data_IF_889058576635
#
_entry.id   IF_889058576635
#
_cell.length_a   1.000
_cell.length_b   1.000
_cell.length_c   1.000
_cell.angle_alpha   90.00
_cell.angle_beta   90.00
_cell.angle_gamma   90.00
#
_symmetry.space_group_name_H-M   'P 1'
#
loop_
_entity.id
_entity.type
_entity.pdbx_description
1 polymer ?
2 non-polymer ?
3 non-polymer ?
4 non-polymer ?
5 non-polymer ?
6 water ?
#
# COMPACT_ATOMS: atom_id res chain seq x y z
N UNK A 6 -16.92 -25.87 -9.11
CA UNK A 6 -16.07 -25.31 -10.21
C UNK A 6 -14.71 -24.92 -9.65
N UNK A 7 -13.62 -25.38 -10.29
CA UNK A 7 -12.27 -25.05 -9.84
C UNK A 7 -12.09 -23.55 -9.70
N UNK A 8 -11.18 -23.14 -8.83
CA UNK A 8 -10.94 -21.74 -8.59
C UNK A 8 -9.48 -21.45 -8.33
N UNK A 9 -9.01 -20.26 -8.73
CA UNK A 9 -7.63 -19.82 -8.53
C UNK A 9 -7.48 -19.38 -7.08
N UNK A 10 -8.61 -19.12 -6.44
CA UNK A 10 -8.62 -18.64 -5.07
C UNK A 10 -9.05 -19.62 -3.99
N UNK A 11 -8.93 -19.14 -2.75
CA UNK A 11 -9.30 -19.85 -1.54
C UNK A 11 -9.88 -18.78 -0.63
N UNK A 12 -11.10 -18.97 -0.14
CA UNK A 12 -11.69 -17.99 0.74
C UNK A 12 -11.48 -18.39 2.18
N UNK A 13 -11.54 -17.40 3.07
CA UNK A 13 -11.38 -17.63 4.48
C UNK A 13 -12.25 -16.67 5.27
N UNK A 14 -12.23 -16.91 6.58
CA UNK A 14 -12.89 -16.07 7.56
C UNK A 14 -11.86 -16.10 8.68
N UNK A 15 -11.92 -15.13 9.57
CA UNK A 15 -10.98 -15.02 10.68
C UNK A 15 -10.64 -16.36 11.32
N UNK A 16 -11.68 -17.08 11.74
CA UNK A 16 -11.54 -18.38 12.38
C UNK A 16 -10.56 -19.28 11.63
N UNK A 17 -10.83 -19.47 10.34
CA UNK A 17 -10.00 -20.31 9.50
C UNK A 17 -8.61 -19.74 9.33
N UNK A 18 -8.53 -18.43 9.09
CA UNK A 18 -7.26 -17.78 8.85
C UNK A 18 -6.30 -17.72 10.05
N UNK A 19 -6.83 -17.45 11.24
CA UNK A 19 -5.97 -17.35 12.42
C UNK A 19 -5.23 -18.62 12.75
N UNK A 20 -5.79 -19.77 12.35
CA UNK A 20 -5.16 -21.06 12.61
C UNK A 20 -3.84 -21.23 11.86
N UNK A 21 -3.71 -20.52 10.74
CA UNK A 21 -2.50 -20.59 9.94
C UNK A 21 -1.36 -19.77 10.55
N UNK A 22 -1.60 -19.25 11.74
CA UNK A 22 -0.59 -18.47 12.41
C UNK A 22 0.58 -19.32 12.89
N UNK A 23 0.27 -20.43 13.57
CA UNK A 23 1.28 -21.35 14.11
C UNK A 23 2.12 -20.72 15.21
N UNK A 24 3.41 -21.02 15.21
CA UNK A 24 4.30 -20.48 16.22
C UNK A 24 4.59 -19.01 15.98
N UNK A 25 4.25 -18.53 14.79
CA UNK A 25 4.51 -17.14 14.45
C UNK A 25 4.37 -16.26 15.69
N UNK A 26 5.49 -15.71 16.14
CA UNK A 26 5.59 -14.84 17.31
C UNK A 26 5.19 -13.39 17.12
N UNK A 27 4.61 -12.83 18.17
CA UNK A 27 4.17 -11.44 18.18
C UNK A 27 5.33 -10.62 18.76
N UNK A 28 5.77 -9.61 18.01
CA UNK A 28 6.89 -8.78 18.45
C UNK A 28 6.54 -7.31 18.32
N UNK A 29 5.38 -6.95 18.84
CA UNK A 29 4.92 -5.57 18.75
C UNK A 29 4.03 -5.29 19.94
N UNK A 30 4.19 -4.11 20.54
CA UNK A 30 3.39 -3.74 21.71
C UNK A 30 2.09 -3.08 21.26
N UNK A 31 1.19 -2.84 22.22
CA UNK A 31 -0.06 -2.19 21.91
C UNK A 31 0.26 -0.71 21.69
N UNK A 32 1.44 -0.31 22.13
CA UNK A 32 1.88 1.08 21.99
C UNK A 32 2.48 1.36 20.62
N UNK A 33 3.42 0.51 20.19
CA UNK A 33 4.06 0.65 18.89
C UNK A 33 3.00 0.57 17.78
N UNK A 34 2.04 -0.32 17.99
CA UNK A 34 0.95 -0.52 17.05
C UNK A 34 0.18 0.78 16.85
N UNK A 35 0.06 1.55 17.93
CA UNK A 35 -0.65 2.82 17.90
C UNK A 35 0.00 3.84 16.99
N UNK A 36 1.32 3.98 17.08
CA UNK A 36 2.01 4.94 16.24
C UNK A 36 2.09 4.49 14.79
N UNK A 37 1.40 3.41 14.47
CA UNK A 37 1.38 2.89 13.11
C UNK A 37 0.05 2.99 12.41
N UNK A 38 -1.01 3.31 13.14
CA UNK A 38 -2.31 3.41 12.50
C UNK A 38 -2.71 4.82 12.18
N UNK A 39 -3.51 4.95 11.14
CA UNK A 39 -3.96 6.25 10.71
C UNK A 39 -5.27 6.62 11.34
N UNK A 40 -5.58 7.90 11.24
CA UNK A 40 -6.82 8.42 11.77
C UNK A 40 -7.95 7.53 11.28
N UNK A 41 -8.74 7.02 12.20
CA UNK A 41 -9.87 6.19 11.82
C UNK A 41 -9.67 4.70 11.78
N UNK A 42 -8.42 4.25 11.71
CA UNK A 42 -8.17 2.81 11.67
C UNK A 42 -8.27 2.21 13.07
N UNK A 43 -8.90 1.04 13.15
CA UNK A 43 -9.14 0.37 14.42
C UNK A 43 -8.10 -0.67 14.88
N UNK A 44 -7.35 -1.23 13.95
CA UNK A 44 -6.38 -2.28 14.28
C UNK A 44 -5.85 -2.32 15.71
N UNK A 45 -6.09 -3.46 16.37
CA UNK A 45 -5.63 -3.72 17.73
C UNK A 45 -4.75 -4.97 17.67
N UNK A 46 -4.09 -5.33 18.76
CA UNK A 46 -3.23 -6.51 18.77
C UNK A 46 -3.93 -7.82 18.39
N UNK A 47 -5.19 -7.97 18.78
CA UNK A 47 -5.89 -9.19 18.45
C UNK A 47 -5.85 -9.40 16.93
N UNK A 48 -6.29 -8.39 16.19
CA UNK A 48 -6.31 -8.45 14.73
C UNK A 48 -4.92 -8.70 14.16
N UNK A 49 -3.91 -8.14 14.80
CA UNK A 49 -2.52 -8.33 14.36
C UNK A 49 -2.09 -9.78 14.56
N UNK A 50 -2.73 -10.48 15.49
CA UNK A 50 -2.38 -11.87 15.77
C UNK A 50 -3.17 -12.82 14.87
N UNK A 51 -4.47 -12.61 14.83
CA UNK A 51 -5.36 -13.46 14.05
C UNK A 51 -5.35 -13.19 12.55
N UNK A 52 -4.71 -12.10 12.13
CA UNK A 52 -4.68 -11.76 10.71
C UNK A 52 -3.31 -11.45 10.14
N UNK A 53 -2.60 -10.52 10.75
CA UNK A 53 -1.29 -10.13 10.24
C UNK A 53 -0.16 -11.11 10.48
N UNK A 54 -0.30 -11.97 11.48
CA UNK A 54 0.78 -12.93 11.74
C UNK A 54 0.75 -14.07 10.71
N UNK A 55 -0.44 -14.61 10.41
CA UNK A 55 -0.50 -15.69 9.42
C UNK A 55 0.09 -15.12 8.11
N UNK A 56 -0.33 -13.90 7.78
CA UNK A 56 0.13 -13.21 6.58
C UNK A 56 1.64 -13.12 6.57
N UNK A 57 2.21 -12.68 7.68
CA UNK A 57 3.66 -12.55 7.77
C UNK A 57 4.30 -13.89 7.48
N UNK A 58 3.74 -14.96 8.06
CA UNK A 58 4.26 -16.32 7.88
C UNK A 58 4.32 -16.68 6.40
N UNK A 59 3.15 -16.65 5.76
CA UNK A 59 3.04 -16.94 4.34
C UNK A 59 4.10 -16.16 3.58
N UNK A 60 4.15 -14.86 3.80
CA UNK A 60 5.14 -14.04 3.11
C UNK A 60 6.55 -14.59 3.32
N UNK A 61 6.85 -15.03 4.54
CA UNK A 61 8.17 -15.57 4.84
C UNK A 61 8.42 -16.89 4.10
N UNK A 62 7.40 -17.74 4.07
CA UNK A 62 7.51 -19.02 3.37
C UNK A 62 7.81 -18.78 1.88
N UNK A 63 7.27 -17.69 1.35
CA UNK A 63 7.44 -17.35 -0.06
C UNK A 63 8.77 -16.71 -0.42
N UNK A 64 9.28 -15.80 0.43
CA UNK A 64 10.54 -15.13 0.13
C UNK A 64 11.64 -16.14 -0.21
N UNK A 65 11.60 -17.28 0.47
CA UNK A 65 12.56 -18.34 0.26
C UNK A 65 12.30 -18.97 -1.11
N UNK A 66 11.10 -19.51 -1.27
CA UNK A 66 10.68 -20.14 -2.52
C UNK A 66 10.88 -19.23 -3.72
N UNK A 67 10.56 -17.95 -3.54
CA UNK A 67 10.70 -16.98 -4.61
C UNK A 67 12.17 -16.80 -4.97
N UNK A 68 13.05 -17.01 -4.01
CA UNK A 68 14.49 -16.86 -4.28
C UNK A 68 15.00 -17.91 -5.26
N UNK A 69 14.45 -19.11 -5.17
CA UNK A 69 14.82 -20.23 -6.03
C UNK A 69 14.69 -19.85 -7.50
N UNK A 70 13.63 -19.10 -7.78
CA UNK A 70 13.32 -18.66 -9.12
C UNK A 70 14.38 -17.81 -9.76
N UNK A 71 14.89 -16.81 -9.04
CA UNK A 71 15.92 -15.97 -9.62
C UNK A 71 17.23 -16.75 -9.70
N UNK A 72 17.41 -17.67 -8.76
CA UNK A 72 18.60 -18.50 -8.74
C UNK A 72 18.61 -19.44 -9.95
N UNK A 73 17.44 -20.00 -10.25
CA UNK A 73 17.31 -20.91 -11.39
C UNK A 73 17.78 -20.21 -12.65
N UNK A 74 17.29 -19.00 -12.86
CA UNK A 74 17.68 -18.23 -14.03
C UNK A 74 19.15 -17.85 -13.95
N UNK A 75 19.62 -17.58 -12.75
CA UNK A 75 21.02 -17.23 -12.55
C UNK A 75 21.85 -18.44 -12.98
N UNK A 76 21.41 -19.61 -12.52
CA UNK A 76 22.10 -20.84 -12.84
C UNK A 76 22.04 -21.10 -14.33
N UNK A 77 20.88 -20.88 -14.93
CA UNK A 77 20.71 -21.09 -16.36
C UNK A 77 21.71 -20.25 -17.11
N UNK A 78 21.86 -19.00 -16.67
CA UNK A 78 22.77 -18.06 -17.31
C UNK A 78 24.22 -18.24 -16.91
N UNK A 79 24.51 -19.23 -16.06
CA UNK A 79 25.88 -19.46 -15.64
C UNK A 79 26.47 -18.26 -14.94
N UNK A 80 25.71 -17.69 -14.00
CA UNK A 80 26.15 -16.53 -13.25
C UNK A 80 26.75 -16.92 -11.91
N UNK A 81 27.75 -16.15 -11.45
CA UNK A 81 28.46 -16.35 -10.18
C UNK A 81 27.60 -16.35 -8.91
N UNK A 82 26.71 -17.33 -8.81
CA UNK A 82 25.85 -17.48 -7.63
C UNK A 82 25.12 -16.21 -7.20
N UNK A 83 24.99 -16.01 -5.90
CA UNK A 83 24.20 -14.89 -5.45
C UNK A 83 24.48 -14.67 -4.00
N UNK A 84 25.22 -13.61 -3.74
CA UNK A 84 25.58 -13.23 -2.40
C UNK A 84 24.39 -13.00 -1.56
N UNK A 85 24.37 -13.76 -0.49
CA UNK A 85 23.36 -13.72 0.55
C UNK A 85 23.27 -12.39 1.28
N UNK A 86 24.30 -11.57 1.13
CA UNK A 86 24.29 -10.22 1.63
C UNK A 86 23.63 -9.34 0.58
N UNK A 87 22.91 -9.95 -0.34
CA UNK A 87 22.24 -9.16 -1.37
C UNK A 87 21.39 -10.02 -2.31
N UNK A 88 20.29 -10.60 -1.80
CA UNK A 88 19.46 -11.42 -2.69
C UNK A 88 18.60 -10.50 -3.56
N UNK A 89 17.81 -11.08 -4.47
CA UNK A 89 16.94 -10.25 -5.30
C UNK A 89 15.88 -9.74 -4.33
N UNK A 90 15.74 -8.42 -4.21
CA UNK A 90 14.74 -7.86 -3.29
C UNK A 90 13.33 -8.41 -3.52
N UNK A 91 12.63 -8.68 -2.43
CA UNK A 91 11.27 -9.19 -2.52
C UNK A 91 10.32 -7.99 -2.53
N UNK A 92 9.61 -7.79 -3.63
CA UNK A 92 8.72 -6.65 -3.75
C UNK A 92 7.27 -6.98 -3.39
N UNK A 93 6.68 -6.18 -2.51
CA UNK A 93 5.31 -6.39 -2.08
C UNK A 93 4.46 -5.18 -2.40
N UNK A 94 3.32 -5.40 -3.05
CA UNK A 94 2.44 -4.31 -3.39
C UNK A 94 1.19 -4.29 -2.51
N UNK A 95 0.79 -3.09 -2.11
CA UNK A 95 -0.41 -2.93 -1.29
C UNK A 95 -1.28 -1.91 -2.01
N UNK A 96 -2.42 -2.40 -2.52
CA UNK A 96 -3.34 -1.56 -3.28
C UNK A 96 -4.67 -1.42 -2.59
N UNK A 97 -5.46 -0.47 -3.09
CA UNK A 97 -6.78 -0.26 -2.53
C UNK A 97 -7.21 1.18 -2.64
N UNK A 98 -8.49 1.40 -2.37
CA UNK A 98 -9.08 2.72 -2.46
C UNK A 98 -8.53 3.74 -1.47
N UNK A 99 -8.78 5.00 -1.79
CA UNK A 99 -8.40 6.11 -0.93
C UNK A 99 -9.18 5.85 0.34
N UNK A 100 -8.56 6.06 1.49
CA UNK A 100 -9.24 5.89 2.79
C UNK A 100 -9.62 4.47 3.20
N UNK A 101 -9.05 3.45 2.58
CA UNK A 101 -9.41 2.10 2.97
C UNK A 101 -8.43 1.61 4.04
N UNK A 102 -7.41 2.42 4.29
CA UNK A 102 -6.45 2.07 5.33
C UNK A 102 -5.24 1.27 4.89
N UNK A 103 -4.86 1.37 3.63
CA UNK A 103 -3.72 0.62 3.19
C UNK A 103 -2.42 1.13 3.83
N UNK A 104 -2.38 2.39 4.22
CA UNK A 104 -1.17 2.91 4.85
C UNK A 104 -0.92 2.25 6.20
N UNK A 105 -1.98 1.81 6.86
CA UNK A 105 -1.86 1.15 8.15
C UNK A 105 -1.36 -0.27 7.93
N UNK A 106 -2.03 -0.97 7.01
CA UNK A 106 -1.69 -2.32 6.65
C UNK A 106 -0.23 -2.38 6.21
N UNK A 107 0.18 -1.39 5.44
CA UNK A 107 1.56 -1.35 4.97
C UNK A 107 2.55 -1.13 6.12
N UNK A 108 2.21 -0.22 7.02
CA UNK A 108 3.07 0.09 8.16
C UNK A 108 3.19 -1.09 9.11
N UNK A 109 2.07 -1.73 9.42
CA UNK A 109 2.08 -2.87 10.32
C UNK A 109 2.91 -4.00 9.71
N UNK A 110 2.63 -4.29 8.44
CA UNK A 110 3.35 -5.35 7.74
C UNK A 110 4.85 -5.08 7.78
N UNK A 111 5.24 -3.85 7.51
CA UNK A 111 6.65 -3.49 7.50
C UNK A 111 7.28 -3.78 8.85
N UNK A 112 6.62 -3.33 9.90
CA UNK A 112 7.13 -3.53 11.26
C UNK A 112 7.26 -5.02 11.58
N UNK A 113 6.24 -5.79 11.23
CA UNK A 113 6.27 -7.22 11.48
C UNK A 113 7.45 -7.89 10.77
N UNK A 114 7.65 -7.54 9.51
CA UNK A 114 8.72 -8.13 8.72
C UNK A 114 10.12 -7.70 9.13
N UNK A 115 10.26 -6.45 9.57
CA UNK A 115 11.57 -5.95 9.98
C UNK A 115 12.01 -6.64 11.26
N UNK A 116 11.02 -7.13 12.00
CA UNK A 116 11.24 -7.84 13.25
C UNK A 116 11.31 -9.32 13.04
N UNK A 117 12.23 -9.74 12.19
CA UNK A 117 12.37 -11.15 11.98
C UNK A 117 13.83 -11.50 12.05
N UNK A 118 14.09 -12.65 12.67
CA UNK A 118 15.43 -13.16 12.84
C UNK A 118 16.32 -12.61 11.72
N UNK A 119 17.45 -12.04 12.10
CA UNK A 119 18.40 -11.49 11.13
C UNK A 119 18.08 -10.07 10.67
N UNK A 120 16.97 -9.53 11.16
CA UNK A 120 16.55 -8.17 10.86
C UNK A 120 16.72 -7.73 9.42
N UNK A 121 15.74 -8.07 8.59
CA UNK A 121 15.67 -7.76 7.16
C UNK A 121 15.48 -6.26 7.00
N UNK A 122 16.17 -5.67 6.04
CA UNK A 122 15.97 -4.26 5.79
C UNK A 122 14.68 -4.22 4.99
N UNK A 123 13.62 -3.69 5.62
CA UNK A 123 12.30 -3.63 5.01
C UNK A 123 11.88 -2.19 4.76
N UNK A 124 12.04 -1.73 3.51
CA UNK A 124 11.66 -0.37 3.16
C UNK A 124 10.24 -0.28 2.64
N UNK A 125 9.62 0.87 2.88
CA UNK A 125 8.25 1.13 2.44
C UNK A 125 8.16 2.42 1.65
N UNK A 126 7.55 2.35 0.47
CA UNK A 126 7.40 3.51 -0.41
C UNK A 126 5.98 3.62 -0.94
N UNK A 127 5.42 4.82 -0.86
CA UNK A 127 4.07 5.08 -1.36
C UNK A 127 4.20 5.73 -2.72
N UNK A 128 3.20 5.63 -3.55
CA UNK A 128 3.24 6.22 -4.84
C UNK A 128 2.95 7.68 -4.92
N UNK A 129 2.61 8.27 -3.82
CA UNK A 129 2.37 9.66 -3.67
C UNK A 129 3.45 10.47 -4.21
N UNK A 130 4.66 10.04 -4.02
CA UNK A 130 5.79 10.77 -4.45
C UNK A 130 6.04 10.66 -5.89
N UNK A 131 5.26 9.89 -6.55
CA UNK A 131 5.39 9.78 -7.98
C UNK A 131 4.29 10.50 -8.73
N UNK A 132 3.51 11.30 -8.02
CA UNK A 132 2.47 12.07 -8.66
C UNK A 132 3.22 13.21 -9.34
N UNK A 133 2.63 13.77 -10.40
CA UNK A 133 3.26 14.89 -11.04
C UNK A 133 3.06 16.07 -10.10
N UNK A 134 3.96 17.06 -10.14
CA UNK A 134 3.79 18.21 -9.25
C UNK A 134 2.46 18.89 -9.62
N UNK A 135 1.96 19.76 -8.75
CA UNK A 135 0.71 20.45 -9.04
C UNK A 135 0.81 21.28 -10.31
N UNK A 136 1.98 21.90 -10.50
CA UNK A 136 2.23 22.73 -11.67
C UNK A 136 2.08 21.91 -12.93
N UNK A 137 2.63 20.71 -12.91
CA UNK A 137 2.58 19.82 -14.06
C UNK A 137 1.17 19.26 -14.24
N UNK A 138 0.47 19.02 -13.14
CA UNK A 138 -0.89 18.50 -13.21
C UNK A 138 -1.80 19.57 -13.78
N UNK A 139 -1.57 20.81 -13.39
CA UNK A 139 -2.38 21.91 -13.88
C UNK A 139 -2.15 22.04 -15.38
N UNK A 140 -0.90 21.88 -15.78
CA UNK A 140 -0.51 21.96 -17.19
C UNK A 140 -1.28 20.93 -18.01
N UNK A 141 -1.34 19.69 -17.51
CA UNK A 141 -2.06 18.61 -18.19
C UNK A 141 -3.55 18.67 -17.85
N UNK A 142 -3.96 19.71 -17.14
CA UNK A 142 -5.36 19.88 -16.77
C UNK A 142 -5.86 18.69 -15.95
N UNK A 143 -5.03 18.18 -15.05
CA UNK A 143 -5.37 17.04 -14.21
C UNK A 143 -5.43 17.34 -12.72
N UNK A 144 -5.59 18.61 -12.35
CA UNK A 144 -5.66 18.95 -10.93
C UNK A 144 -6.86 18.37 -10.19
N UNK A 145 -7.76 17.72 -10.93
CA UNK A 145 -8.92 17.10 -10.33
C UNK A 145 -8.96 15.61 -10.64
N UNK A 146 -7.79 15.05 -10.89
CA UNK A 146 -7.68 13.63 -11.20
C UNK A 146 -6.49 13.05 -10.46
N UNK A 147 -6.13 13.71 -9.35
CA UNK A 147 -5.03 13.27 -8.52
C UNK A 147 -5.39 11.88 -8.01
N UNK A 148 -4.57 10.90 -8.34
CA UNK A 148 -4.87 9.54 -7.93
C UNK A 148 -5.22 8.67 -9.12
N UNK A 149 -5.62 9.30 -10.22
CA UNK A 149 -5.94 8.56 -11.44
C UNK A 149 -4.61 8.13 -12.05
N UNK A 150 -4.59 7.01 -12.79
CA UNK A 150 -3.36 6.51 -13.41
C UNK A 150 -2.51 7.54 -14.12
N UNK A 151 -3.16 8.50 -14.77
CA UNK A 151 -2.45 9.52 -15.54
C UNK A 151 -1.86 10.68 -14.73
N UNK A 152 -2.15 10.74 -13.43
CA UNK A 152 -1.63 11.80 -12.57
C UNK A 152 -0.27 11.40 -12.03
N UNK A 153 0.17 10.21 -12.42
CA UNK A 153 1.45 9.67 -11.99
C UNK A 153 2.51 9.58 -13.10
N UNK A 154 3.76 9.78 -12.71
CA UNK A 154 4.90 9.64 -13.61
C UNK A 154 5.20 8.14 -13.47
N UNK A 155 4.48 7.33 -14.23
CA UNK A 155 4.66 5.89 -14.16
C UNK A 155 5.99 5.40 -14.65
N UNK A 156 6.63 6.22 -15.49
CA UNK A 156 7.94 5.89 -16.04
C UNK A 156 8.96 5.97 -14.92
N UNK A 157 8.90 7.06 -14.16
CA UNK A 157 9.81 7.26 -13.04
C UNK A 157 9.57 6.18 -11.99
N UNK A 158 8.30 5.88 -11.75
CA UNK A 158 7.91 4.86 -10.77
C UNK A 158 8.47 3.50 -11.15
N UNK A 159 8.24 3.12 -12.41
CA UNK A 159 8.71 1.85 -12.94
C UNK A 159 10.23 1.78 -12.87
N UNK A 160 10.86 2.90 -13.23
CA UNK A 160 12.32 3.00 -13.22
C UNK A 160 12.84 2.78 -11.81
N UNK A 161 12.14 3.34 -10.84
CA UNK A 161 12.51 3.23 -9.44
C UNK A 161 12.51 1.78 -8.96
N UNK A 162 11.37 1.12 -9.12
CA UNK A 162 11.22 -0.26 -8.68
C UNK A 162 12.14 -1.19 -9.47
N UNK A 163 12.29 -0.91 -10.76
CA UNK A 163 13.17 -1.74 -11.57
C UNK A 163 14.57 -1.60 -11.00
N UNK A 164 14.99 -0.37 -10.74
CA UNK A 164 16.31 -0.11 -10.18
C UNK A 164 16.53 -0.91 -8.88
N UNK A 165 15.57 -0.81 -7.96
CA UNK A 165 15.68 -1.52 -6.69
C UNK A 165 15.75 -3.04 -6.81
N UNK A 166 14.87 -3.63 -7.61
CA UNK A 166 14.86 -5.08 -7.75
C UNK A 166 16.03 -5.59 -8.60
N UNK A 167 16.55 -4.74 -9.48
CA UNK A 167 17.67 -5.13 -10.34
C UNK A 167 18.96 -5.22 -9.52
N UNK A 168 18.91 -4.82 -8.26
CA UNK A 168 20.08 -4.89 -7.41
C UNK A 168 20.84 -3.61 -7.12
N UNK A 169 20.37 -2.48 -7.64
CA UNK A 169 21.04 -1.19 -7.42
C UNK A 169 21.41 -0.98 -5.96
N UNK A 170 22.49 -0.24 -5.72
CA UNK A 170 22.94 0.04 -4.36
C UNK A 170 22.00 0.98 -3.65
N UNK A 171 21.36 1.85 -4.43
CA UNK A 171 20.40 2.80 -3.89
C UNK A 171 19.62 3.45 -5.03
N UNK A 172 18.37 3.79 -4.73
CA UNK A 172 17.48 4.43 -5.70
C UNK A 172 16.77 5.58 -4.99
N UNK A 173 16.40 6.61 -5.74
CA UNK A 173 15.72 7.76 -5.16
C UNK A 173 14.29 7.89 -5.64
N UNK A 174 13.44 8.49 -4.80
CA UNK A 174 12.04 8.71 -5.13
C UNK A 174 11.61 10.06 -4.57
N UNK A 175 10.81 10.83 -5.34
CA UNK A 175 10.36 12.15 -4.85
C UNK A 175 9.52 11.97 -3.60
N UNK A 176 9.23 13.06 -2.90
CA UNK A 176 8.45 12.99 -1.67
C UNK A 176 7.20 13.86 -1.76
N UNK A 177 6.06 13.29 -1.41
CA UNK A 177 4.81 14.05 -1.45
C UNK A 177 4.44 14.58 -0.09
N UNK A 178 3.94 15.81 -0.03
CA UNK A 178 3.51 16.41 1.22
C UNK A 178 1.99 16.50 1.25
N UNK A 179 1.36 15.84 2.22
CA UNK A 179 -0.10 15.93 2.32
C UNK A 179 -0.48 17.27 2.91
N UNK A 180 0.49 17.91 3.58
CA UNK A 180 0.26 19.22 4.18
C UNK A 180 0.12 20.30 3.13
N UNK A 181 1.01 20.28 2.16
CA UNK A 181 0.99 21.27 1.08
C UNK A 181 0.27 20.76 -0.17
N UNK A 182 -0.13 19.48 -0.15
CA UNK A 182 -0.86 18.89 -1.26
C UNK A 182 -0.02 18.91 -2.55
N UNK A 183 1.30 18.77 -2.42
CA UNK A 183 2.15 18.80 -3.59
C UNK A 183 3.51 18.14 -3.32
N UNK A 184 4.28 17.95 -4.38
CA UNK A 184 5.61 17.35 -4.28
C UNK A 184 6.55 18.34 -3.60
N UNK A 185 7.41 17.83 -2.73
CA UNK A 185 8.35 18.67 -1.99
C UNK A 185 9.63 18.91 -2.80
N UNK A 186 9.94 20.19 -3.08
CA UNK A 186 11.14 20.52 -3.85
C UNK A 186 12.42 19.99 -3.22
N UNK A 187 13.23 19.30 -4.01
CA UNK A 187 14.48 18.76 -3.53
C UNK A 187 14.43 17.59 -2.56
N UNK A 188 13.24 17.26 -2.07
CA UNK A 188 13.09 16.15 -1.13
C UNK A 188 13.23 14.81 -1.83
N UNK A 189 13.83 13.85 -1.13
CA UNK A 189 13.98 12.53 -1.71
C UNK A 189 14.05 11.43 -0.67
N UNK A 190 13.61 10.24 -1.06
CA UNK A 190 13.65 9.09 -0.19
C UNK A 190 14.64 8.12 -0.82
N UNK A 191 15.74 7.87 -0.13
CA UNK A 191 16.75 6.97 -0.65
C UNK A 191 16.52 5.58 -0.12
N UNK A 192 16.51 4.60 -1.02
CA UNK A 192 16.30 3.20 -0.68
C UNK A 192 17.55 2.40 -1.03
N UNK A 193 18.12 1.72 -0.03
CA UNK A 193 19.35 0.95 -0.24
C UNK A 193 19.20 -0.56 -0.21
N UNK A 194 19.35 -1.18 -1.38
CA UNK A 194 19.25 -2.64 -1.51
C UNK A 194 18.50 -3.25 -0.33
N UNK A 195 17.19 -3.04 -0.26
CA UNK A 195 16.40 -3.60 0.85
C UNK A 195 16.29 -5.09 0.62
N UNK A 196 15.81 -5.81 1.61
CA UNK A 196 15.61 -7.25 1.47
C UNK A 196 14.18 -7.38 0.99
N UNK A 197 13.38 -6.43 1.43
CA UNK A 197 11.98 -6.36 1.08
C UNK A 197 11.58 -4.91 0.84
N UNK A 198 10.80 -4.70 -0.20
CA UNK A 198 10.31 -3.38 -0.53
C UNK A 198 8.82 -3.44 -0.63
N UNK A 199 8.13 -2.62 0.15
CA UNK A 199 6.68 -2.59 0.09
C UNK A 199 6.29 -1.31 -0.65
N UNK A 200 5.56 -1.47 -1.75
CA UNK A 200 5.11 -0.36 -2.55
C UNK A 200 3.62 -0.21 -2.31
N UNK A 201 3.25 0.92 -1.73
CA UNK A 201 1.87 1.19 -1.38
C UNK A 201 1.22 2.25 -2.26
N UNK A 202 0.09 1.96 -2.83
CA UNK A 202 -0.57 2.90 -3.66
C UNK A 202 -1.87 2.50 -4.23
N UNK A 203 -2.65 3.44 -4.65
CA UNK A 203 -3.91 3.25 -5.31
C UNK A 203 -3.99 2.31 -6.46
N UNK A 204 -3.11 2.49 -7.42
CA UNK A 204 -3.17 1.76 -8.63
C UNK A 204 -2.00 0.88 -8.87
N UNK A 205 -1.29 0.47 -7.87
CA UNK A 205 -0.09 -0.28 -8.01
C UNK A 205 -0.28 -1.60 -8.64
N UNK A 206 -1.43 -2.16 -8.51
CA UNK A 206 -1.74 -3.45 -9.11
C UNK A 206 -2.22 -3.47 -10.55
N UNK A 207 -2.09 -2.36 -11.27
CA UNK A 207 -2.61 -2.38 -12.62
C UNK A 207 -1.63 -2.75 -13.75
N UNK A 208 -2.21 -3.16 -14.87
CA UNK A 208 -1.44 -3.57 -16.03
C UNK A 208 -1.61 -2.65 -17.22
N UNK A 209 -0.83 -2.93 -18.25
CA UNK A 209 -0.88 -2.12 -19.45
C UNK A 209 -0.01 -2.62 -20.59
N UNK A 210 0.01 -1.86 -21.70
CA UNK A 210 0.75 -2.12 -22.93
C UNK A 210 2.26 -2.03 -22.73
N UNK A 211 2.67 -1.78 -21.49
CA UNK A 211 4.08 -1.68 -21.17
C UNK A 211 4.34 -2.47 -19.89
N UNK A 212 5.57 -2.92 -19.70
CA UNK A 212 5.87 -3.66 -18.49
C UNK A 212 5.68 -2.70 -17.33
N UNK A 213 4.96 -3.13 -16.30
CA UNK A 213 4.71 -2.27 -15.16
C UNK A 213 5.16 -2.77 -13.80
N UNK A 214 5.04 -1.88 -12.84
CA UNK A 214 5.41 -2.14 -11.47
C UNK A 214 4.74 -3.40 -10.89
N UNK A 215 3.49 -3.67 -11.30
CA UNK A 215 2.79 -4.85 -10.81
C UNK A 215 3.38 -6.13 -11.38
N UNK A 216 4.15 -5.99 -12.46
CA UNK A 216 4.79 -7.13 -13.10
C UNK A 216 6.06 -7.52 -12.34
N UNK A 217 6.44 -6.70 -11.37
CA UNK A 217 7.61 -6.95 -10.56
C UNK A 217 7.27 -7.40 -9.13
N UNK A 218 5.98 -7.45 -8.79
CA UNK A 218 5.58 -7.87 -7.45
C UNK A 218 5.74 -9.37 -7.25
N UNK A 219 6.23 -9.76 -6.07
CA UNK A 219 6.42 -11.16 -5.76
C UNK A 219 5.25 -11.58 -4.88
N UNK A 220 4.54 -10.57 -4.37
CA UNK A 220 3.37 -10.75 -3.52
C UNK A 220 2.61 -9.43 -3.52
N UNK A 221 1.29 -9.49 -3.42
CA UNK A 221 0.50 -8.27 -3.40
C UNK A 221 -0.72 -8.37 -2.52
N UNK A 222 -1.08 -7.24 -1.94
CA UNK A 222 -2.24 -7.15 -1.08
C UNK A 222 -3.20 -6.12 -1.64
N UNK A 223 -4.47 -6.39 -1.43
CA UNK A 223 -5.52 -5.49 -1.84
C UNK A 223 -6.46 -5.32 -0.63
N UNK A 224 -6.39 -4.14 -0.01
CA UNK A 224 -7.25 -3.85 1.13
C UNK A 224 -8.60 -3.48 0.54
N UNK A 225 -9.60 -4.30 0.86
CA UNK A 225 -10.94 -4.12 0.32
C UNK A 225 -12.01 -3.88 1.39
N UNK A 226 -13.15 -3.38 0.95
CA UNK A 226 -14.28 -3.09 1.82
C UNK A 226 -15.38 -2.57 0.91
N UNK A 227 -16.58 -2.42 1.44
CA UNK A 227 -17.66 -1.93 0.61
C UNK A 227 -17.56 -0.45 0.29
N UNK A 228 -17.80 -0.13 -0.98
CA UNK A 228 -17.72 1.23 -1.46
C UNK A 228 -18.53 2.23 -0.62
N UNK A 229 -19.67 1.81 -0.09
CA UNK A 229 -20.47 2.70 0.73
C UNK A 229 -19.80 2.85 2.10
N UNK A 230 -19.16 1.80 2.54
CA UNK A 230 -18.45 1.81 3.81
C UNK A 230 -17.24 2.71 3.68
N UNK A 231 -16.51 2.57 2.57
CA UNK A 231 -15.32 3.39 2.36
C UNK A 231 -15.68 4.87 2.24
N UNK A 232 -16.78 5.18 1.53
CA UNK A 232 -17.19 6.58 1.39
C UNK A 232 -17.45 7.07 2.80
N UNK A 233 -18.11 6.22 3.57
CA UNK A 233 -18.42 6.54 4.95
C UNK A 233 -17.13 6.92 5.69
N UNK A 234 -16.11 6.08 5.58
CA UNK A 234 -14.85 6.36 6.24
C UNK A 234 -14.20 7.64 5.74
N UNK A 235 -14.29 7.85 4.43
CA UNK A 235 -13.73 9.04 3.80
C UNK A 235 -14.34 10.32 4.37
N UNK A 236 -15.66 10.42 4.30
CA UNK A 236 -16.39 11.58 4.81
C UNK A 236 -16.08 11.75 6.29
N UNK A 237 -16.21 10.65 7.02
CA UNK A 237 -15.95 10.66 8.45
C UNK A 237 -14.57 11.25 8.77
N UNK A 238 -13.54 10.79 8.06
CA UNK A 238 -12.18 11.25 8.27
C UNK A 238 -12.01 12.70 7.84
N UNK A 239 -12.79 13.12 6.85
CA UNK A 239 -12.71 14.49 6.39
C UNK A 239 -13.16 15.42 7.52
N UNK A 240 -14.28 15.09 8.14
CA UNK A 240 -14.78 15.92 9.23
C UNK A 240 -13.80 15.91 10.40
N UNK A 241 -13.23 14.75 10.68
CA UNK A 241 -12.29 14.59 11.78
C UNK A 241 -10.99 15.37 11.59
N UNK A 242 -10.61 15.60 10.34
CA UNK A 242 -9.36 16.32 10.05
C UNK A 242 -9.46 17.82 10.25
N UNK A 243 -10.68 18.32 10.46
CA UNK A 243 -10.87 19.74 10.67
C UNK A 243 -10.07 20.20 11.88
N UNK A 244 -9.89 19.30 12.85
CA UNK A 244 -9.13 19.63 14.05
C UNK A 244 -7.76 18.97 14.13
N UNK A 245 -7.37 18.25 13.09
CA UNK A 245 -6.04 17.66 13.08
C UNK A 245 -5.25 18.31 11.93
N UNK A 246 -5.26 17.67 10.77
CA UNK A 246 -4.52 18.17 9.61
C UNK A 246 -4.97 19.54 9.11
N UNK A 247 -6.26 19.68 8.79
CA UNK A 247 -6.78 20.94 8.28
C UNK A 247 -6.60 22.09 9.25
N UNK A 248 -6.52 21.77 10.54
CA UNK A 248 -6.37 22.79 11.57
C UNK A 248 -5.10 23.61 11.38
N UNK A 249 -4.06 23.00 10.81
CA UNK A 249 -2.82 23.69 10.56
C UNK A 249 -3.07 24.82 9.57
N UNK A 250 -2.62 26.03 9.91
CA UNK A 250 -2.77 27.22 9.07
C UNK A 250 -2.10 27.05 7.71
N UNK A 251 -1.26 26.03 7.61
CA UNK A 251 -0.53 25.75 6.39
C UNK A 251 -1.15 24.72 5.51
N UNK A 252 -2.02 23.89 6.07
CA UNK A 252 -2.66 22.87 5.28
C UNK A 252 -3.29 23.50 4.04
N UNK A 253 -3.07 22.88 2.89
CA UNK A 253 -3.65 23.38 1.65
C UNK A 253 -5.17 23.31 1.79
N UNK A 254 -5.64 22.71 2.87
CA UNK A 254 -7.07 22.56 3.11
C UNK A 254 -7.52 23.31 4.35
N UNK A 255 -6.73 24.27 4.82
CA UNK A 255 -7.10 24.98 6.03
C UNK A 255 -8.48 25.63 6.07
N UNK A 256 -9.03 25.99 4.92
CA UNK A 256 -10.35 26.62 4.91
C UNK A 256 -11.46 25.67 5.34
N UNK A 257 -11.21 24.36 5.22
CA UNK A 257 -12.21 23.36 5.59
C UNK A 257 -12.39 23.22 7.10
N UNK A 258 -11.36 23.59 7.84
CA UNK A 258 -11.40 23.49 9.30
C UNK A 258 -12.62 24.18 9.87
N UNK A 259 -13.00 25.31 9.26
CA UNK A 259 -14.14 26.10 9.70
C UNK A 259 -15.52 25.64 9.27
N UNK A 260 -15.58 24.60 8.43
CA UNK A 260 -16.86 24.10 7.97
C UNK A 260 -17.69 23.47 9.06
N UNK A 261 -19.01 23.51 8.89
CA UNK A 261 -19.93 22.91 9.84
C UNK A 261 -19.96 21.44 9.47
N UNK A 262 -20.40 20.59 10.37
CA UNK A 262 -20.45 19.17 10.08
C UNK A 262 -21.17 19.02 8.73
N UNK A 263 -22.26 19.76 8.58
CA UNK A 263 -23.06 19.73 7.36
C UNK A 263 -22.30 20.19 6.12
N UNK A 264 -21.68 21.35 6.19
CA UNK A 264 -20.92 21.86 5.06
C UNK A 264 -19.84 20.85 4.69
N UNK A 265 -19.13 20.39 5.72
CA UNK A 265 -18.06 19.43 5.57
C UNK A 265 -18.54 18.16 4.88
N UNK A 266 -19.67 17.64 5.31
CA UNK A 266 -20.21 16.43 4.72
C UNK A 266 -20.51 16.66 3.24
N UNK A 267 -21.09 17.81 2.92
CA UNK A 267 -21.38 18.13 1.54
C UNK A 267 -20.09 18.16 0.75
N UNK A 268 -19.10 18.92 1.22
CA UNK A 268 -17.82 19.01 0.52
C UNK A 268 -17.15 17.64 0.31
N UNK A 269 -17.01 16.88 1.40
CA UNK A 269 -16.39 15.56 1.34
C UNK A 269 -17.06 14.65 0.32
N UNK A 270 -18.39 14.61 0.34
CA UNK A 270 -19.17 13.79 -0.58
C UNK A 270 -18.94 14.19 -2.02
N UNK A 271 -18.76 15.48 -2.26
CA UNK A 271 -18.55 15.96 -3.62
C UNK A 271 -17.22 15.46 -4.18
N UNK A 272 -16.18 15.44 -3.34
CA UNK A 272 -14.88 14.97 -3.75
C UNK A 272 -14.93 13.47 -4.03
N UNK A 273 -15.59 12.76 -3.13
CA UNK A 273 -15.71 11.32 -3.28
C UNK A 273 -16.40 11.01 -4.61
N UNK A 274 -17.53 11.66 -4.82
CA UNK A 274 -18.36 11.48 -6.00
C UNK A 274 -17.71 11.87 -7.32
N UNK A 275 -16.86 12.90 -7.28
CA UNK A 275 -16.24 13.36 -8.51
C UNK A 275 -14.81 12.89 -8.74
N UNK A 276 -14.15 12.39 -7.71
CA UNK A 276 -12.78 11.95 -7.88
C UNK A 276 -12.48 10.52 -7.43
N UNK A 277 -12.54 10.33 -6.12
CA UNK A 277 -12.20 9.05 -5.54
C UNK A 277 -13.08 7.86 -5.87
N UNK A 278 -14.39 8.07 -6.02
CA UNK A 278 -15.26 6.96 -6.38
C UNK A 278 -14.99 6.52 -7.82
N UNK A 279 -15.06 7.46 -8.77
CA UNK A 279 -14.82 7.14 -10.19
C UNK A 279 -13.51 6.36 -10.38
N UNK A 280 -12.46 6.83 -9.72
CA UNK A 280 -11.17 6.19 -9.82
C UNK A 280 -11.19 4.78 -9.22
N UNK A 281 -11.93 4.62 -8.12
CA UNK A 281 -12.02 3.32 -7.47
C UNK A 281 -12.71 2.33 -8.40
N UNK A 282 -13.83 2.74 -8.97
CA UNK A 282 -14.63 1.93 -9.87
C UNK A 282 -13.99 1.64 -11.24
N UNK A 283 -13.36 2.66 -11.81
CA UNK A 283 -12.74 2.54 -13.13
C UNK A 283 -11.32 1.99 -13.14
N UNK A 284 -10.55 2.26 -12.10
CA UNK A 284 -9.15 1.81 -12.09
C UNK A 284 -8.71 0.85 -11.00
N UNK A 285 -9.02 1.17 -9.75
CA UNK A 285 -8.59 0.33 -8.63
C UNK A 285 -9.28 -1.04 -8.55
N UNK A 286 -10.60 -1.04 -8.43
CA UNK A 286 -11.35 -2.30 -8.35
C UNK A 286 -11.04 -3.30 -9.45
N UNK A 287 -10.89 -2.84 -10.70
CA UNK A 287 -10.57 -3.81 -11.76
C UNK A 287 -9.23 -4.51 -11.55
N UNK A 288 -8.44 -4.05 -10.58
CA UNK A 288 -7.14 -4.67 -10.31
C UNK A 288 -7.20 -5.70 -9.18
N UNK A 289 -8.27 -5.66 -8.40
CA UNK A 289 -8.43 -6.59 -7.28
C UNK A 289 -8.31 -8.06 -7.62
N UNK A 290 -8.80 -8.48 -8.80
CA UNK A 290 -8.71 -9.88 -9.18
C UNK A 290 -7.28 -10.47 -9.18
N UNK A 291 -6.27 -9.62 -9.32
CA UNK A 291 -4.88 -10.09 -9.34
C UNK A 291 -4.13 -10.09 -8.00
N UNK A 292 -4.74 -9.50 -6.97
CA UNK A 292 -4.08 -9.46 -5.67
C UNK A 292 -3.81 -10.87 -5.13
N UNK A 293 -2.60 -11.09 -4.66
CA UNK A 293 -2.26 -12.40 -4.09
C UNK A 293 -3.20 -12.64 -2.91
N UNK A 294 -3.45 -11.58 -2.16
CA UNK A 294 -4.32 -11.66 -0.99
C UNK A 294 -5.22 -10.44 -0.86
N UNK A 295 -6.51 -10.69 -0.67
CA UNK A 295 -7.45 -9.59 -0.49
C UNK A 295 -7.88 -9.57 0.97
N UNK A 296 -7.73 -8.41 1.60
CA UNK A 296 -8.12 -8.26 2.99
C UNK A 296 -9.46 -7.53 3.02
N UNK A 297 -10.53 -8.29 3.27
CA UNK A 297 -11.87 -7.72 3.30
C UNK A 297 -12.27 -7.21 4.67
N UNK A 298 -12.49 -5.90 4.74
CA UNK A 298 -12.88 -5.25 5.99
C UNK A 298 -14.38 -5.01 6.04
N UNK A 299 -14.90 -4.95 7.27
CA UNK A 299 -16.31 -4.69 7.46
C UNK A 299 -16.46 -3.23 7.84
N UNK A 300 -17.69 -2.74 7.88
CA UNK A 300 -17.99 -1.35 8.21
C UNK A 300 -17.22 -0.82 9.43
N UNK A 301 -16.80 -1.71 10.31
CA UNK A 301 -16.07 -1.34 11.52
C UNK A 301 -14.57 -1.29 11.26
N UNK A 302 -14.17 -1.53 10.02
CA UNK A 302 -12.77 -1.54 9.60
C UNK A 302 -12.03 -2.83 9.92
N UNK A 303 -12.69 -3.79 10.56
CA UNK A 303 -11.99 -5.04 10.88
C UNK A 303 -12.01 -6.01 9.71
N UNK A 304 -10.88 -6.69 9.52
CA UNK A 304 -10.74 -7.66 8.45
C UNK A 304 -11.40 -8.95 8.93
N UNK A 305 -12.50 -9.35 8.30
CA UNK A 305 -13.20 -10.56 8.70
C UNK A 305 -13.25 -11.67 7.65
N UNK A 306 -12.74 -11.39 6.46
CA UNK A 306 -12.70 -12.36 5.38
C UNK A 306 -11.47 -12.11 4.53
N UNK A 307 -10.92 -13.17 3.95
CA UNK A 307 -9.73 -13.05 3.12
C UNK A 307 -9.81 -13.96 1.89
N UNK A 308 -9.31 -13.47 0.77
CA UNK A 308 -9.30 -14.25 -0.48
C UNK A 308 -7.84 -14.42 -0.90
N UNK A 309 -7.39 -15.66 -0.96
CA UNK A 309 -6.00 -15.94 -1.34
C UNK A 309 -5.90 -16.56 -2.72
N UNK A 310 -4.84 -16.17 -3.44
CA UNK A 310 -4.59 -16.71 -4.76
C UNK A 310 -3.66 -17.88 -4.58
N UNK A 311 -4.16 -19.07 -4.84
CA UNK A 311 -3.35 -20.26 -4.73
C UNK A 311 -2.79 -20.55 -6.11
N UNK A 312 -3.44 -20.02 -7.13
CA UNK A 312 -3.02 -20.17 -8.53
C UNK A 312 -2.81 -18.83 -9.23
#
# INVERSE_FOLDING_TARGET
MSRLSEPSPYVEFDRRQWRALRMSTPLALTEEELVGLRGLGEQIDLLEVEEVYLPLARLIHLQVAARQRLFAATAEFLGEPQQNPDRPVPFIIGVAGSVAVGKSTTARVLQALLARWDHHPRVDLVTTDGFLYPNAELQRRNLMHRKGFPESYNRRALMRFVTSVKSGSDYACAPVYSHLHYDIIPGAEQVVRHPDILILEGLNVLQTGPTLMVSDLFDFSLYVDARIEDIEQWYVSRFLAMRTTAFADPESHFHHYAAFSDSQAVVAAREIWRTINRPNLVENILPTRPRATLVLRKDADHSINRLRLRKL
#
